data_IF_735261494171
#
_entry.id   IF_735261494171
#
_cell.length_a   1.000
_cell.length_b   1.000
_cell.length_c   1.000
_cell.angle_alpha   90.00
_cell.angle_beta   90.00
_cell.angle_gamma   90.00
#
_symmetry.space_group_name_H-M   'P 1'
#
loop_
_entity.id
_entity.type
_entity.pdbx_description
1 polymer ?
#
# COMPACT_ATOMS: atom_id res chain seq x y z
N UNK A 1 -18.58 -8.56 -2.35
CA UNK A 1 -17.47 -8.39 -1.54
C UNK A 1 -17.52 -6.75 -1.98
N UNK A 2 -16.66 -6.62 -0.52
CA UNK A 2 -16.69 -5.18 -0.30
C UNK A 2 -15.13 -4.71 -0.55
N UNK A 3 -15.02 -3.43 -1.53
CA UNK A 3 -13.83 -3.13 -1.67
C UNK A 3 -13.82 -1.42 -1.46
N UNK A 4 -12.38 -1.21 -0.52
CA UNK A 4 -12.09 0.10 -0.07
C UNK A 4 -10.56 0.44 -0.94
N UNK A 5 -11.33 2.25 -0.97
CA UNK A 5 -9.86 3.13 -1.72
C UNK A 5 -10.01 4.35 -0.98
N UNK A 6 -8.36 4.76 -0.42
CA UNK A 6 -8.71 6.42 -0.14
C UNK A 6 -8.40 6.92 -1.63
N UNK A 7 -9.03 7.62 -1.85
CA UNK A 7 -8.49 9.00 -3.09
C UNK A 7 -8.01 10.00 -2.39
N UNK A 8 -8.08 11.11 -3.51
CA UNK A 8 -7.55 12.51 -3.42
C UNK A 8 -7.78 12.85 -4.67
N UNK A 9 -8.07 14.47 -4.85
CA UNK A 9 -8.64 14.71 -6.50
C UNK A 9 -7.84 14.45 -7.45
N UNK A 10 -6.01 14.42 -6.82
CA UNK A 10 -5.04 14.35 -7.65
C UNK A 10 -4.93 12.50 -8.13
N UNK A 11 -5.41 11.84 -7.24
CA UNK A 11 -5.23 10.45 -7.50
C UNK A 11 -6.66 10.05 -8.26
N UNK A 12 -7.40 10.75 -8.39
CA UNK A 12 -8.73 9.94 -8.74
C UNK A 12 -8.65 9.78 -10.32
N UNK A 13 -8.24 10.10 -10.88
CA UNK A 13 -7.60 9.08 -12.22
C UNK A 13 -6.98 7.93 -11.75
N UNK A 14 -5.91 7.80 -10.83
CA UNK A 14 -4.90 6.66 -10.81
C UNK A 14 -6.26 5.57 -9.99
N UNK A 15 -7.37 6.52 -9.27
CA UNK A 15 -7.86 5.06 -8.66
C UNK A 15 -9.12 4.36 -9.73
N UNK A 16 -9.44 5.43 -10.70
CA UNK A 16 -10.44 5.43 -11.38
C UNK A 16 -9.61 4.01 -12.39
N UNK A 17 -8.53 4.04 -12.68
CA UNK A 17 -8.02 3.36 -13.98
C UNK A 17 -7.81 2.11 -13.26
N UNK A 18 -8.09 1.89 -11.76
CA UNK A 18 -7.70 0.88 -10.97
C UNK A 18 -8.94 0.03 -10.89
N UNK A 19 -9.89 0.88 -10.22
CA UNK A 19 -11.41 0.89 -9.96
C UNK A 19 -12.06 -0.04 -11.65
N UNK A 20 -11.73 1.08 -12.93
CA UNK A 20 -11.96 0.07 -13.96
C UNK A 20 -10.77 -1.80 -14.46
N UNK A 21 -10.07 -1.88 -13.71
CA UNK A 21 -9.43 -3.21 -14.07
C UNK A 21 -9.97 -3.85 -13.22
N UNK A 22 -10.19 -3.34 -11.82
CA UNK A 22 -11.01 -4.05 -10.74
C UNK A 22 -12.37 -5.03 -11.18
N UNK A 23 -13.40 -3.78 -12.00
CA UNK A 23 -14.78 -4.30 -12.20
C UNK A 23 -14.26 -5.40 -13.83
N UNK A 24 -13.47 -4.87 -14.18
CA UNK A 24 -13.05 -5.64 -15.26
C UNK A 24 -12.72 -7.16 -15.28
N UNK A 25 -11.50 -7.35 -14.44
CA UNK A 25 -11.65 -8.77 -13.84
C UNK A 25 -12.44 -9.13 -13.16
N UNK A 26 -13.91 -8.58 -12.27
CA UNK A 26 -14.63 -9.40 -11.45
C UNK A 26 -15.72 -8.86 -12.17
N UNK A 27 -16.17 -9.13 -13.22
CA UNK A 27 -17.20 -9.34 -13.80
C UNK A 27 -18.30 -10.39 -13.41
N UNK A 28 -17.65 -11.35 -13.56
CA UNK A 28 -18.81 -12.81 -13.07
C UNK A 28 -19.28 -12.36 -11.29
N UNK A 29 -18.63 -11.73 -10.62
CA UNK A 29 -19.31 -11.49 -9.24
C UNK A 29 -20.48 -10.98 -9.51
N UNK A 30 -21.19 -11.17 -8.38
CA UNK A 30 -22.65 -11.03 -8.49
C UNK A 30 -22.73 -9.73 -7.92
N UNK A 31 -22.16 -8.93 -6.86
CA UNK A 31 -22.19 -7.82 -6.25
C UNK A 31 -20.85 -7.53 -5.64
N UNK A 32 -20.31 -6.33 -6.13
CA UNK A 32 -19.02 -5.37 -5.58
C UNK A 32 -19.50 -4.09 -5.16
N UNK A 33 -19.29 -3.96 -3.98
CA UNK A 33 -19.88 -2.75 -3.04
C UNK A 33 -18.87 -1.87 -3.27
N UNK A 34 -18.34 -0.62 -3.72
CA UNK A 34 -17.16 -0.18 -3.36
C UNK A 34 -17.32 1.18 -2.67
N UNK A 35 -16.10 1.66 -1.96
CA UNK A 35 -16.29 2.77 -0.62
C UNK A 35 -15.01 3.50 -1.16
N UNK A 36 -14.82 4.82 -1.24
CA UNK A 36 -14.08 5.49 -1.51
C UNK A 36 -13.63 6.73 -0.56
N UNK A 37 -12.80 6.48 0.59
CA UNK A 37 -12.93 7.39 1.21
C UNK A 37 -12.05 9.20 0.37
N UNK A 38 -13.37 9.77 1.03
CA UNK A 38 -12.53 11.04 0.08
C UNK A 38 -11.88 12.00 0.65
N UNK A 39 -10.92 12.08 0.26
CA UNK A 39 -9.92 13.32 0.64
C UNK A 39 -9.70 13.93 -0.42
N UNK A 40 -11.11 15.53 -0.26
CA UNK A 40 -10.93 16.57 -0.85
C UNK A 40 -11.06 16.00 -2.40
N UNK A 41 -12.03 14.93 -3.05
CA UNK A 41 -11.89 14.87 -4.32
C UNK A 41 -13.34 15.41 -5.06
N UNK A 42 -13.06 16.51 -6.14
CA UNK A 42 -13.49 17.36 -6.84
C UNK A 42 -15.06 16.40 -7.12
N UNK A 43 -15.93 17.42 -7.23
CA UNK A 43 -17.53 17.06 -7.88
C UNK A 43 -17.42 16.19 -9.16
N UNK A 44 -16.25 16.96 -10.38
CA UNK A 44 -16.10 16.22 -11.45
C UNK A 44 -15.58 15.38 -11.37
N UNK A 45 -14.56 14.68 -10.43
CA UNK A 45 -13.89 13.56 -10.80
C UNK A 45 -14.68 12.67 -9.58
N UNK A 46 -15.59 12.40 -8.97
CA UNK A 46 -16.50 11.79 -8.12
C UNK A 46 -17.51 11.38 -9.19
N UNK A 47 -18.31 12.14 -10.22
CA UNK A 47 -19.21 11.89 -10.80
C UNK A 47 -18.21 10.60 -12.05
N UNK A 48 -17.29 10.99 -12.01
CA UNK A 48 -16.04 10.02 -13.01
C UNK A 48 -16.05 8.84 -11.82
N UNK A 49 -15.74 8.93 -11.21
CA UNK A 49 -15.65 7.49 -10.56
C UNK A 49 -16.93 6.84 -10.49
N UNK A 50 -18.31 7.20 -10.04
CA UNK A 50 -19.92 7.11 -10.10
C UNK A 50 -20.22 6.61 -11.63
N UNK A 51 -19.12 7.11 -12.82
CA UNK A 51 -20.05 7.20 -14.26
C UNK A 51 -19.03 5.33 -14.58
N UNK A 52 -17.62 5.62 -13.94
CA UNK A 52 -16.79 4.09 -14.04
C UNK A 52 -17.24 2.95 -13.44
N UNK A 53 -17.92 2.98 -12.38
CA UNK A 53 -19.04 2.41 -11.31
C UNK A 53 -20.54 1.59 -12.10
N UNK A 54 -21.01 2.42 -12.60
CA UNK A 54 -22.37 2.51 -13.32
C UNK A 54 -22.61 2.07 -14.53
N UNK A 55 -21.34 2.09 -15.45
CA UNK A 55 -20.87 1.26 -16.40
C UNK A 55 -21.02 -0.64 -16.52
N UNK A 56 -20.48 -0.73 -15.11
CA UNK A 56 -20.44 -2.89 -15.07
C UNK A 56 -21.90 -2.82 -13.96
N UNK A 57 -22.30 -1.91 -13.31
CA UNK A 57 -23.62 -2.31 -12.95
C UNK A 57 -23.39 -2.24 -10.93
N UNK A 58 -22.20 -1.67 -10.86
CA UNK A 58 -21.79 -1.10 -9.90
C UNK A 58 -22.19 -0.62 -8.23
N UNK A 59 -22.20 -0.96 -7.05
CA UNK A 59 -22.28 0.49 -6.30
C UNK A 59 -20.73 1.06 -5.81
N UNK A 60 -20.88 2.63 -5.38
CA UNK A 60 -20.11 3.06 -5.25
C UNK A 60 -20.22 4.25 -4.28
N UNK A 61 -19.74 4.12 -3.16
CA UNK A 61 -19.89 5.58 -2.05
C UNK A 61 -18.66 5.79 -1.41
N UNK A 62 -19.20 7.31 -1.57
CA UNK A 62 -17.92 7.99 -1.23
C UNK A 62 -18.03 8.24 0.50
N UNK A 63 -17.13 7.42 1.35
CA UNK A 63 -17.20 7.50 2.83
C UNK A 63 -16.09 9.30 3.00
N UNK A 64 -16.72 9.66 4.42
CA UNK A 64 -15.79 11.00 4.91
C UNK A 64 -14.39 10.15 5.45
N UNK A 65 -13.58 10.82 5.59
CA UNK A 65 -12.64 10.33 6.04
C UNK A 65 -12.43 11.49 7.56
N UNK A 66 -11.34 10.77 8.28
CA UNK A 66 -11.45 11.10 9.59
C UNK A 66 -10.35 12.32 9.97
N UNK A 67 -10.49 12.73 11.02
CA UNK A 67 -9.78 13.97 11.10
C UNK A 67 -8.84 13.23 12.56
N UNK A 68 -7.89 13.03 11.91
CA UNK A 68 -6.27 12.14 12.57
C UNK A 68 -5.67 13.16 13.65
N UNK A 69 -5.55 14.72 13.37
CA UNK A 69 -5.38 15.56 14.33
C UNK A 69 -6.35 15.37 15.24
N UNK A 70 -7.31 15.44 15.69
CA UNK A 70 -8.38 15.22 16.43
C UNK A 70 -8.06 14.08 17.09
N UNK A 71 -7.75 13.03 16.32
CA UNK A 71 -8.01 11.53 17.41
C UNK A 71 -6.76 11.38 17.44
N UNK A 72 -5.40 11.56 16.98
CA UNK A 72 -4.43 11.36 17.97
C UNK A 72 -3.59 12.60 19.02
N UNK A 73 -4.57 13.41 18.87
CA UNK A 73 -3.64 14.78 19.69
C UNK A 73 -2.22 15.13 18.86
N UNK A 74 -2.20 15.08 17.88
CA UNK A 74 -0.64 15.60 17.37
C UNK A 74 -0.62 15.70 16.05
N UNK A 75 0.32 16.42 15.58
CA UNK A 75 0.38 16.76 14.03
C UNK A 75 0.72 15.57 13.25
N UNK A 76 0.27 14.84 12.02
CA UNK A 76 0.80 14.15 11.71
C UNK A 76 2.11 14.53 10.65
N UNK A 77 3.47 14.40 10.79
CA UNK A 77 4.98 14.32 10.15
C UNK A 77 4.52 13.28 8.99
N UNK A 78 3.88 13.64 7.62
CA UNK A 78 3.64 13.35 6.21
C UNK A 78 5.42 13.04 5.41
N UNK A 79 5.82 14.11 6.01
CA UNK A 79 7.01 13.87 4.83
C UNK A 79 6.69 14.06 3.19
N UNK A 80 7.01 13.22 2.77
CA UNK A 80 6.67 13.56 1.04
C UNK A 80 5.18 12.37 0.42
N UNK A 81 4.33 11.81 1.62
CA UNK A 81 3.59 10.98 1.50
C UNK A 81 1.85 11.94 1.66
N UNK A 82 1.09 11.70 1.48
CA UNK A 82 -0.62 12.14 1.65
C UNK A 82 -0.73 11.56 2.71
N UNK A 83 -1.77 12.60 3.76
CA UNK A 83 -2.15 12.07 4.93
C UNK A 83 -3.29 10.99 5.03
N UNK A 84 -3.66 11.05 3.68
CA UNK A 84 -4.43 10.16 3.73
C UNK A 84 -4.46 8.31 3.88
N UNK A 85 -3.23 8.31 3.50
CA UNK A 85 -2.75 7.13 3.64
C UNK A 85 -2.76 6.05 5.14
N UNK A 86 -3.46 7.05 6.21
CA UNK A 86 -3.03 7.09 7.64
C UNK A 86 -4.79 6.52 7.50
N UNK A 87 -5.67 6.99 6.58
CA UNK A 87 -7.18 6.43 7.21
C UNK A 87 -7.56 5.03 6.69
N UNK A 88 -6.92 4.38 5.96
CA UNK A 88 -7.22 2.94 5.99
C UNK A 88 -6.74 2.19 7.50
N UNK A 89 -6.72 3.41 8.54
CA UNK A 89 -6.64 2.77 9.95
C UNK A 89 -7.39 2.95 10.65
N UNK A 90 -8.43 3.11 10.39
CA UNK A 90 -9.73 3.94 10.94
C UNK A 90 -10.92 3.47 10.45
N UNK A 91 -10.82 1.70 9.38
CA UNK A 91 -11.64 1.37 8.17
C UNK A 91 -12.40 1.13 9.33
N UNK A 92 -12.48 0.88 10.32
CA UNK A 92 -13.85 0.22 10.79
C UNK A 92 -15.00 1.66 11.50
N UNK A 93 -14.35 2.44 11.90
CA UNK A 93 -15.10 3.92 12.15
C UNK A 93 -15.79 4.36 10.97
N UNK A 94 -14.95 4.17 10.26
CA UNK A 94 -15.62 5.14 8.78
C UNK A 94 -16.16 4.46 7.79
N UNK A 95 -16.44 2.85 8.02
CA UNK A 95 -17.51 1.92 7.18
C UNK A 95 -18.55 1.68 7.59
N UNK A 96 -19.74 1.85 7.09
CA UNK A 96 -21.17 1.36 7.63
C UNK A 96 -20.73 0.02 8.96
N UNK A 97 -21.39 -0.29 9.87
CA UNK A 97 -21.53 -1.39 11.19
C UNK A 97 -21.46 -2.85 10.50
N UNK A 98 -22.05 -2.45 9.78
CA UNK A 98 -22.79 -3.56 8.93
C UNK A 98 -21.67 -4.60 7.80
N UNK A 99 -20.62 -3.84 7.41
CA UNK A 99 -19.82 -4.17 6.74
C UNK A 99 -18.70 -5.27 7.74
N UNK A 100 -18.86 -6.39 7.75
CA UNK A 100 -17.71 -7.05 8.53
C UNK A 100 -16.35 -7.35 7.84
N UNK A 101 -16.13 -7.32 6.55
CA UNK A 101 -15.03 -7.40 5.39
C UNK A 101 -15.22 -7.03 4.20
N UNK A 102 -13.46 -6.14 4.26
CA UNK A 102 -13.45 -5.58 3.02
C UNK A 102 -11.87 -6.06 2.70
N UNK A 103 -11.68 -5.70 1.36
CA UNK A 103 -10.13 -5.52 0.99
C UNK A 103 -10.08 -4.25 0.61
N UNK A 104 -8.84 -3.88 1.54
CA UNK A 104 -8.20 -2.36 0.73
C UNK A 104 -7.08 -1.85 -0.25
N UNK A 105 -7.76 -1.68 -0.97
CA UNK A 105 -6.65 -1.51 -2.70
C UNK A 105 -5.96 0.27 -2.54
N UNK A 106 -4.63 0.07 -2.14
CA UNK A 106 -4.40 1.59 -2.93
C UNK A 106 -4.20 2.18 -4.37
N UNK A 107 -4.52 3.23 -4.70
CA UNK A 107 -5.20 3.61 -5.88
C UNK A 107 -3.84 3.29 -7.23
N UNK A 108 -2.88 3.43 -6.75
CA UNK A 108 -1.74 2.39 -7.65
C UNK A 108 -1.68 1.40 -8.34
N UNK A 109 -2.78 0.76 -8.10
CA UNK A 109 -2.57 -0.76 -8.39
C UNK A 109 -3.27 -0.83 -9.96
N UNK A 110 -3.14 -2.48 -10.65
CA UNK A 110 -3.95 -2.75 -11.18
C UNK A 110 -4.20 -4.55 -11.10
N UNK A 111 -5.78 -4.72 -10.80
CA UNK A 111 -6.19 -6.20 -10.89
C UNK A 111 -6.24 -6.61 -12.09
N UNK A 112 -5.79 -7.79 -12.61
CA UNK A 112 -5.53 -8.80 -13.31
C UNK A 112 -6.53 -9.98 -13.77
N UNK A 113 -6.90 -10.42 -12.41
CA UNK A 113 -7.42 -11.47 -12.11
C UNK A 113 -8.51 -11.29 -11.20
N UNK A 114 -9.63 -11.99 -10.97
CA UNK A 114 -10.26 -12.23 -9.95
C UNK A 114 -9.73 -12.21 -8.09
N UNK A 115 -10.63 -11.31 -7.48
CA UNK A 115 -10.45 -11.18 -6.02
C UNK A 115 -11.10 -12.25 -5.01
N UNK A 116 -11.72 -12.99 -6.11
CA UNK A 116 -12.86 -13.68 -5.46
C UNK A 116 -12.48 -14.62 -4.05
N UNK A 117 -11.55 -15.74 -4.21
CA UNK A 117 -10.77 -16.69 -3.63
C UNK A 117 -9.68 -15.93 -2.30
N UNK A 118 -9.34 -14.60 -2.80
CA UNK A 118 -8.89 -13.87 -1.43
C UNK A 118 -9.55 -12.94 -0.33
N UNK A 119 -10.89 -12.79 -1.16
CA UNK A 119 -12.42 -12.38 -0.41
C UNK A 119 -12.68 -12.85 0.70
N UNK A 120 -12.90 -14.36 0.14
CA UNK A 120 -13.15 -15.80 0.35
C UNK A 120 -12.76 -16.21 1.63
N UNK A 121 -11.22 -16.14 1.46
CA UNK A 121 -9.99 -16.59 2.72
C UNK A 121 -10.88 -16.43 3.80
N UNK A 122 -10.60 -17.93 4.83
CA UNK A 122 -10.86 -17.45 6.51
C UNK A 122 -9.75 -16.70 7.20
N UNK A 123 -10.33 -15.98 8.15
CA UNK A 123 -8.80 -15.32 7.88
C UNK A 123 -8.52 -15.51 9.65
N UNK A 124 -9.20 -16.77 10.48
CA UNK A 124 -9.39 -17.06 11.51
C UNK A 124 -8.87 -16.49 12.72
N UNK A 125 -8.24 -16.16 13.98
CA UNK A 125 -8.15 -15.47 14.54
C UNK A 125 -6.87 -14.00 13.80
N UNK A 126 -7.04 -14.00 12.73
CA UNK A 126 -6.39 -12.94 12.70
C UNK A 126 -7.02 -11.20 12.26
N UNK A 127 -6.76 -10.69 12.24
CA UNK A 127 -7.77 -8.98 11.98
C UNK A 127 -6.86 -8.49 10.47
N UNK A 128 -6.51 -9.12 9.91
CA UNK A 128 -6.01 -8.18 8.59
C UNK A 128 -5.14 -9.83 8.04
N UNK A 129 -4.92 -9.89 6.63
CA UNK A 129 -4.30 -10.38 5.53
C UNK A 129 -3.20 -9.52 4.74
N UNK A 130 -2.06 -9.52 4.11
CA UNK A 130 -1.96 -8.87 3.36
C UNK A 130 -0.35 -9.57 3.20
N UNK A 131 0.38 -9.47 2.41
CA UNK A 131 1.73 -9.58 1.63
C UNK A 131 2.76 -9.23 2.47
N UNK A 132 3.92 -10.30 2.70
CA UNK A 132 4.84 -9.75 3.63
C UNK A 132 5.60 -8.78 2.38
N UNK A 133 6.45 -7.39 3.30
CA UNK A 133 7.24 -6.55 2.22
C UNK A 133 8.42 -6.94 2.70
N UNK A 134 9.45 -6.95 1.54
CA UNK A 134 10.80 -7.27 1.83
C UNK A 134 11.54 -6.40 2.25
N UNK A 135 11.69 -6.14 3.86
CA UNK A 135 12.34 -5.46 4.95
C UNK A 135 13.37 -6.34 6.06
N UNK A 136 14.37 -5.58 5.77
CA UNK A 136 15.22 -6.01 6.75
C UNK A 136 14.66 -5.99 8.30
N UNK A 137 14.89 -6.84 9.19
CA UNK A 137 14.86 -7.04 10.73
C UNK A 137 14.40 -5.74 11.76
N UNK A 138 15.67 -5.05 11.31
CA UNK A 138 15.40 -3.59 11.94
C UNK A 138 14.42 -2.58 11.70
N UNK A 139 13.30 -2.99 10.22
CA UNK A 139 12.10 -2.19 10.58
C UNK A 139 10.68 -2.69 11.71
N UNK A 140 11.44 -4.38 11.54
CA UNK A 140 10.58 -4.87 13.05
C UNK A 140 10.86 -4.16 14.45
N UNK A 141 12.23 -4.49 14.57
CA UNK A 141 12.86 -4.08 15.75
C UNK A 141 12.49 -2.31 15.74
N UNK A 142 12.27 -1.93 15.00
CA UNK A 142 11.64 0.21 14.99
C UNK A 142 10.86 -0.08 15.37
N UNK A 143 9.56 -0.59 15.04
CA UNK A 143 8.32 -0.63 15.10
C UNK A 143 7.60 -1.80 16.45
N UNK A 144 8.63 -2.02 17.34
CA UNK A 144 8.35 -3.02 18.61
C UNK A 144 8.28 -4.41 18.04
N UNK A 145 8.59 -4.88 17.30
CA UNK A 145 8.64 -6.41 16.96
C UNK A 145 9.68 -7.14 16.71
N UNK A 146 9.63 -8.14 17.03
CA UNK A 146 10.35 -9.32 17.09
C UNK A 146 11.35 -9.28 15.78
N UNK A 147 12.22 -9.69 15.46
CA UNK A 147 12.94 -10.31 14.02
C UNK A 147 12.34 -11.50 13.85
N UNK A 148 11.72 -11.26 12.75
CA UNK A 148 10.90 -12.32 11.88
C UNK A 148 9.25 -12.44 11.79
N UNK A 149 8.83 -10.94 12.91
CA UNK A 149 7.58 -11.20 12.78
C UNK A 149 7.18 -10.60 11.17
N UNK A 150 5.78 -11.28 10.82
CA UNK A 150 5.29 -10.44 9.66
C UNK A 150 5.16 -9.28 9.49
N UNK A 151 5.49 -8.74 8.07
CA UNK A 151 5.41 -7.18 8.20
C UNK A 151 4.92 -6.87 7.14
N UNK A 152 3.56 -6.88 6.67
CA UNK A 152 3.04 -6.29 5.40
C UNK A 152 2.61 -5.13 4.74
N UNK A 153 3.30 -5.15 3.45
CA UNK A 153 2.76 -3.57 3.10
C UNK A 153 1.15 -3.44 2.82
N UNK A 154 0.79 -2.34 3.33
CA UNK A 154 -0.76 -1.89 3.56
C UNK A 154 -1.12 -2.00 2.38
N UNK A 155 -0.51 -1.56 0.68
CA UNK A 155 -1.52 -1.49 -0.65
C UNK A 155 -2.32 -2.79 -0.98
N UNK A 156 -2.37 -3.52 -0.35
CA UNK A 156 -3.43 -4.55 -0.73
C UNK A 156 -3.41 -5.07 0.69
N UNK A 157 -4.73 -5.56 1.30
CA UNK A 157 -4.93 -5.55 2.98
C UNK A 157 -6.60 -6.27 2.67
N UNK A 158 -6.76 -7.42 2.97
CA UNK A 158 -8.31 -8.24 3.41
C UNK A 158 -8.28 -7.44 4.78
N UNK A 159 -9.09 -7.29 5.22
CA UNK A 159 -9.87 -6.38 7.10
C UNK A 159 -11.11 -6.90 7.26
N UNK A 160 -10.70 -7.95 8.60
CA UNK A 160 -12.08 -8.23 9.30
C UNK A 160 -11.92 -7.15 10.30
N UNK A 161 -13.31 -6.76 9.70
CA UNK A 161 -13.79 -5.07 10.19
C UNK A 161 -14.69 -5.51 11.71
N UNK A 162 -15.13 -6.60 11.56
CA UNK A 162 -16.16 -7.25 12.60
C UNK A 162 -14.95 -7.30 14.22
N UNK A 163 -13.61 -7.90 14.22
CA UNK A 163 -12.32 -8.27 14.97
C UNK A 163 -11.98 -6.72 15.13
N UNK A 164 -11.30 -5.98 14.37
CA UNK A 164 -10.91 -4.41 14.71
C UNK A 164 -11.91 -3.93 15.75
N UNK A 165 -13.54 -3.70 15.20
CA UNK A 165 -14.48 -2.99 16.16
C UNK A 165 -14.20 -3.72 17.85
N UNK A 166 -14.49 -5.05 17.70
CA UNK A 166 -14.49 -5.97 19.06
C UNK A 166 -13.24 -6.00 19.91
N UNK A 167 -12.23 -5.58 19.47
CA UNK A 167 -10.73 -5.20 20.02
C UNK A 167 -10.08 -4.02 20.22
N UNK A 168 -11.20 -2.95 19.30
CA UNK A 168 -10.54 -1.63 19.30
C UNK A 168 -9.66 -1.53 18.92
N UNK A 169 -8.68 -2.00 17.58
CA UNK A 169 -7.57 -2.09 17.04
C UNK A 169 -7.47 -0.50 16.76
N UNK A 170 -8.10 0.49 16.79
CA UNK A 170 -7.84 1.81 15.87
C UNK A 170 -7.41 2.73 16.79
N UNK A 171 -7.97 1.87 18.44
CA UNK A 171 -7.43 3.17 19.78
C UNK A 171 -6.03 2.43 19.62
N UNK A 172 -5.69 1.17 19.32
CA UNK A 172 -4.34 1.01 19.22
C UNK A 172 -3.40 1.67 18.32
N UNK A 173 -4.01 1.60 17.23
CA UNK A 173 -3.35 2.60 16.06
C UNK A 173 -3.05 4.13 16.66
N UNK A 174 -4.05 4.72 17.11
CA UNK A 174 -4.33 5.80 17.48
C UNK A 174 -2.83 5.74 18.66
N UNK A 175 -3.30 5.10 19.30
CA UNK A 175 -2.39 5.35 20.82
C UNK A 175 -0.37 5.27 20.19
N UNK A 176 -0.27 4.04 19.36
CA UNK A 176 0.82 3.95 18.49
C UNK A 176 1.73 5.58 17.80
N UNK A 177 0.61 5.69 17.18
CA UNK A 177 0.92 7.24 16.28
C UNK A 177 1.01 8.61 17.14
N UNK A 178 0.48 8.48 18.62
CA UNK A 178 0.44 9.15 19.41
C UNK A 178 1.75 9.18 20.59
N UNK A 179 2.19 8.20 20.58
CA UNK A 179 3.70 8.11 21.44
C UNK A 179 4.58 8.55 20.83
N UNK A 180 4.87 8.45 19.17
CA UNK A 180 5.73 8.65 18.34
C UNK A 180 5.27 10.17 17.69
N UNK A 181 4.77 10.57 18.68
CA UNK A 181 4.46 12.58 18.07
C UNK A 181 4.00 12.14 16.20
N UNK A 182 3.28 11.38 15.86
CA UNK A 182 2.68 11.16 14.49
C UNK A 182 4.01 11.14 13.60
N UNK A 183 5.36 10.65 13.81
CA UNK A 183 6.66 10.38 13.20
C UNK A 183 6.62 8.91 12.86
N UNK A 184 5.88 8.28 12.26
CA UNK A 184 6.09 6.89 12.21
C UNK A 184 6.58 6.55 10.77
N UNK A 185 7.59 5.78 10.39
CA UNK A 185 8.39 4.93 9.48
C UNK A 185 7.39 4.76 8.54
N UNK A 186 7.49 4.83 7.28
CA UNK A 186 6.27 4.37 6.09
C UNK A 186 4.77 4.36 6.40
N UNK A 187 4.87 6.00 7.37
CA UNK A 187 2.89 6.00 8.02
C UNK A 187 2.79 5.37 8.29
N UNK A 188 1.25 4.90 7.58
CA UNK A 188 0.35 3.92 8.51
C UNK A 188 0.95 2.14 8.52
N UNK A 189 2.15 1.77 7.55
CA UNK A 189 2.68 0.60 7.37
C UNK A 189 3.19 0.40 9.01
N UNK A 190 3.99 1.39 9.49
CA UNK A 190 4.28 1.29 11.04
C UNK A 190 3.24 0.71 12.42
N UNK A 191 2.07 1.49 12.10
CA UNK A 191 0.68 1.26 13.30
C UNK A 191 0.41 0.33 13.15
N UNK A 192 0.17 -0.30 11.73
CA UNK A 192 -0.47 -1.11 11.20
C UNK A 192 0.44 -2.89 11.90
N UNK A 193 1.19 -2.40 11.10
CA UNK A 193 2.40 -4.09 11.48
C UNK A 193 2.80 -3.93 12.82
N UNK A 194 3.13 -2.88 13.95
CA UNK A 194 3.56 -2.51 15.23
C UNK A 194 2.64 -3.20 16.35
N UNK A 195 1.39 -3.13 15.76
CA UNK A 195 0.16 -3.31 16.78
C UNK A 195 -0.01 -4.92 16.32
N UNK A 196 -0.60 -4.83 14.65
CA UNK A 196 -1.04 -6.61 14.80
C UNK A 196 0.28 -7.69 14.40
N UNK A 197 1.46 -7.23 14.55
CA UNK A 197 2.80 -8.07 14.36
C UNK A 197 3.10 -9.36 15.40
N UNK A 198 3.38 -8.55 16.57
CA UNK A 198 3.48 -9.02 18.03
C UNK A 198 2.49 -9.46 18.24
N UNK A 199 1.40 -9.78 17.95
CA UNK A 199 0.11 -10.47 18.67
C UNK A 199 -0.17 -11.67 17.91
N UNK A 200 0.32 -12.02 16.17
CA UNK A 200 0.32 -12.91 14.89
C UNK A 200 -1.17 -12.81 15.22
N UNK A 201 -2.28 -11.33 14.81
CA UNK A 201 -2.84 -11.14 13.94
C UNK A 201 -2.98 -10.67 12.28
N UNK A 202 -1.68 -10.96 11.93
CA UNK A 202 -1.61 -10.70 10.32
C UNK A 202 -1.84 -12.37 9.76
N UNK A 203 -2.23 -12.64 8.63
CA UNK A 203 -2.23 -13.81 8.00
C UNK A 203 -1.45 -13.19 6.54
N UNK A 204 -0.65 -14.00 6.57
CA UNK A 204 0.47 -14.02 5.12
C UNK A 204 -0.49 -14.06 3.87
N UNK A 205 -0.19 -13.77 2.87
CA UNK A 205 -1.02 -13.77 1.71
C UNK A 205 0.40 -14.17 0.50
N UNK A 206 0.26 -15.08 -0.71
CA UNK A 206 1.16 -15.44 -1.34
C UNK A 206 1.08 -13.89 -1.97
N UNK A 207 2.52 -13.68 -2.58
CA UNK A 207 3.09 -12.69 -2.97
C UNK A 207 2.11 -11.82 -4.50
N UNK A 208 1.55 -12.61 -5.31
CA UNK A 208 0.37 -12.49 -6.45
C UNK A 208 -0.28 -11.57 -5.75
N UNK A 209 -0.91 -11.50 -4.38
CA UNK A 209 -1.74 -10.67 -4.34
C UNK A 209 -1.26 -8.89 -4.02
N UNK A 210 -0.26 -8.65 -3.96
CA UNK A 210 0.55 -7.99 -4.11
C UNK A 210 1.68 -7.18 -4.62
N UNK A 211 1.99 -7.67 -6.01
CA UNK A 211 3.43 -7.63 -6.69
C UNK A 211 3.59 -6.45 -6.74
N UNK A 212 4.78 -6.08 -5.62
CA UNK A 212 5.05 -4.47 -5.75
C UNK A 212 6.49 -4.42 -7.04
N UNK A 213 6.29 -3.35 -7.72
CA UNK A 213 7.13 -2.89 -8.73
C UNK A 213 9.16 -3.04 -8.61
N UNK A 214 9.38 -3.79 -7.29
CA UNK A 214 10.28 -4.06 -6.83
C UNK A 214 11.04 -5.79 -7.42
N UNK A 215 9.86 -5.96 -7.17
CA UNK A 215 9.99 -7.22 -7.89
C UNK A 215 10.37 -7.85 -9.54
N UNK A 216 9.99 -6.71 -10.19
CA UNK A 216 9.94 -6.59 -11.78
C UNK A 216 11.21 -5.68 -11.75
N UNK A 217 11.69 -5.49 -11.07
CA UNK A 217 13.36 -4.33 -11.36
C UNK A 217 14.38 -5.02 -10.87
N UNK A 218 13.97 -6.02 -10.24
CA UNK A 218 15.09 -7.04 -9.61
C UNK A 218 14.84 -8.77 -9.50
N UNK A 219 16.12 -9.43 -9.57
CA UNK A 219 15.20 -10.79 -9.62
C UNK A 219 15.36 -10.88 -7.76
N UNK A 220 15.34 -12.15 -7.98
CA UNK A 220 14.70 -12.72 -6.70
C UNK A 220 16.22 -12.57 -5.36
N UNK A 221 17.08 -13.13 -6.15
CA UNK A 221 18.69 -13.02 -5.57
C UNK A 221 18.93 -11.47 -5.38
N UNK A 222 18.86 -10.59 -6.00
CA UNK A 222 19.14 -8.98 -5.68
C UNK A 222 18.40 -8.65 -5.23
N UNK A 223 17.14 -8.96 -4.77
CA UNK A 223 16.13 -8.30 -3.82
C UNK A 223 16.56 -8.88 -2.59
N UNK A 224 16.76 -9.77 -2.66
CA UNK A 224 17.64 -10.67 -0.66
C UNK A 224 18.44 -9.98 -0.35
N UNK A 225 19.69 -9.81 -1.26
CA UNK A 225 20.34 -8.78 -0.98
C UNK A 225 20.55 -7.60 -0.86
N UNK A 226 19.69 -7.10 -1.29
CA UNK A 226 19.14 -5.55 -1.36
C UNK A 226 18.65 -5.38 0.43
N UNK A 227 17.50 -6.29 0.44
CA UNK A 227 16.73 -5.73 1.19
C UNK A 227 16.90 -6.26 2.80
N UNK A 228 17.62 -7.53 2.65
CA UNK A 228 18.29 -8.32 3.74
C UNK A 228 17.38 -8.92 4.82
N UNK A 229 16.29 -9.68 4.43
CA UNK A 229 15.15 -9.81 5.00
C UNK A 229 15.83 -11.30 5.96
N UNK A 230 15.26 -12.01 7.12
CA UNK A 230 15.73 -13.02 7.82
C UNK A 230 15.05 -13.80 7.30
N UNK A 231 13.46 -13.87 6.65
CA UNK A 231 12.63 -14.79 6.29
C UNK A 231 11.97 -14.02 4.98
N UNK A 232 11.93 -15.03 4.23
CA UNK A 232 10.71 -14.30 3.03
C UNK A 232 10.37 -15.61 2.24
N UNK A 233 9.30 -15.05 1.61
CA UNK A 233 8.92 -16.25 0.86
C UNK A 233 9.77 -16.85 -0.42
N UNK A 234 9.75 -17.91 -0.60
CA UNK A 234 10.69 -18.35 -1.54
C UNK A 234 10.73 -18.22 -3.24
N UNK A 235 11.74 -18.92 -3.57
CA UNK A 235 11.57 -17.92 -5.61
C UNK A 235 11.12 -18.56 -6.61
N UNK A 236 10.15 -19.88 -6.35
CA UNK A 236 9.24 -20.27 -6.73
C UNK A 236 7.68 -19.18 -6.52
N UNK A 237 7.32 -18.30 -5.49
CA UNK A 237 6.43 -17.71 -5.28
C UNK A 237 6.84 -16.49 -5.91
N UNK A 238 7.55 -16.03 -5.57
CA UNK A 238 8.65 -14.94 -6.43
C UNK A 238 8.75 -14.73 -7.85
N UNK A 239 8.64 -16.00 -7.92
CA UNK A 239 8.38 -16.18 -9.90
C UNK A 239 7.05 -15.92 -10.66
N UNK A 240 6.06 -17.07 -9.52
CA UNK A 240 4.84 -16.60 -9.80
C UNK A 240 4.04 -15.45 -9.75
N UNK A 241 4.28 -14.78 -8.82
CA UNK A 241 4.13 -13.35 -8.51
C UNK A 241 4.72 -12.46 -9.78
N UNK A 242 5.65 -12.68 -10.11
CA UNK A 242 6.15 -11.84 -11.48
C UNK A 242 5.67 -12.26 -12.70
N UNK A 243 5.71 -13.32 -12.65
CA UNK A 243 4.63 -13.83 -14.13
C UNK A 243 3.74 -13.67 -14.44
N UNK A 244 2.72 -14.23 -13.06
CA UNK A 244 1.44 -13.43 -13.35
C UNK A 244 0.74 -13.49 -12.20
N UNK A 245 0.92 -12.22 -11.53
CA UNK A 245 0.40 -11.31 -10.52
C UNK A 245 -1.35 -11.08 -10.51
N UNK A 246 -1.64 -11.67 -9.52
CA UNK A 246 -3.22 -10.98 -9.39
C UNK A 246 -3.51 -9.30 -9.16
N UNK A 247 -2.68 -8.93 -8.33
CA UNK A 247 -2.71 -7.69 -8.04
C UNK A 247 -1.45 -6.85 -8.19
N UNK A 248 -1.05 -5.90 -9.32
CA UNK A 248 -0.13 -5.18 -9.66
C UNK A 248 0.01 -4.00 -8.82
N UNK A 249 1.60 -3.76 -7.79
CA UNK A 249 1.59 -2.54 -7.31
C UNK A 249 2.67 -1.68 -7.96
N UNK A 250 2.32 -0.78 -8.37
CA UNK A 250 3.00 0.42 -9.07
C UNK A 250 3.56 1.07 -8.02
N UNK A 251 4.34 0.30 -6.93
CA UNK A 251 5.11 1.38 -5.41
C UNK A 251 6.29 2.03 -6.34
N UNK A 252 7.30 3.30 -6.07
CA UNK A 252 7.95 3.43 -6.07
C UNK A 252 9.30 2.81 -5.92
N UNK A 253 10.13 2.87 -6.46
CA UNK A 253 11.12 1.96 -6.42
C UNK A 253 12.65 3.46 -7.10
N UNK A 254 13.63 3.18 -5.91
CA UNK A 254 14.53 4.31 -6.37
C UNK A 254 15.16 4.50 -7.43
N UNK A 255 15.15 3.25 -8.18
CA UNK A 255 16.07 2.68 -9.79
C UNK A 255 15.21 2.89 -10.73
N UNK A 256 13.93 2.81 -10.65
CA UNK A 256 12.48 3.18 -11.75
C UNK A 256 12.11 4.59 -11.59
N UNK A 257 11.66 4.59 -10.17
CA UNK A 257 11.24 5.97 -10.22
C UNK A 257 9.89 6.90 -11.29
N UNK A 258 9.51 6.55 -12.63
CA UNK A 258 8.75 6.78 -12.88
C UNK A 258 7.71 5.48 -13.07
N UNK A 259 6.67 6.24 -12.98
CA UNK A 259 4.89 5.54 -13.13
C UNK A 259 4.11 5.32 -14.23
N UNK A 260 3.14 3.92 -14.64
CA UNK A 260 2.63 3.64 -15.72
C UNK A 260 1.98 5.41 -16.38
N UNK A 261 1.22 5.98 -15.33
CA UNK A 261 0.87 7.17 -15.95
C UNK A 261 1.53 8.39 -16.40
N UNK A 262 3.26 7.98 -16.40
CA UNK A 262 4.06 8.75 -16.43
C UNK A 262 4.16 8.62 -18.82
N UNK A 263 4.42 9.96 -19.02
CA UNK A 263 4.82 9.33 -20.32
C UNK A 263 5.95 7.92 -20.63
N UNK A 264 7.01 8.55 -19.50
CA UNK A 264 8.37 7.21 -19.46
C UNK A 264 8.19 6.50 -18.49
N UNK A 265 7.48 5.36 -18.81
CA UNK A 265 7.52 4.37 -17.48
C UNK A 265 8.11 2.58 -18.62
N UNK A 266 8.89 1.88 -17.64
CA UNK A 266 9.47 0.68 -18.80
C UNK A 266 9.32 -0.17 -17.34
N UNK A 267 7.84 -0.11 -16.76
CA UNK A 267 7.38 -1.56 -15.85
C UNK A 267 7.15 -2.28 -16.88
N UNK A 268 6.61 -3.78 -16.47
CA UNK A 268 6.54 -4.84 -17.29
C UNK A 268 5.03 -4.53 -17.96
N UNK A 269 3.74 -4.16 -16.64
CA UNK A 269 2.86 -4.09 -16.88
C UNK A 269 2.00 -2.73 -17.42
N UNK A 270 3.22 -1.99 -17.79
CA UNK A 270 2.85 -0.70 -18.27
C UNK A 270 1.80 -0.67 -19.07
N UNK A 271 2.06 -1.55 -20.12
CA UNK A 271 1.09 -1.67 -21.59
C UNK A 271 -0.10 -1.98 -21.27
N UNK A 272 -0.85 -2.69 -19.68
CA UNK A 272 -1.81 -3.43 -19.37
C UNK A 272 -2.71 -2.02 -18.74
N UNK A 273 -1.64 -0.98 -17.98
CA UNK A 273 -2.40 0.19 -17.34
C UNK A 273 -2.87 1.10 -18.31
N UNK A 274 -2.04 1.17 -19.30
CA UNK A 274 -2.75 1.81 -20.30
C UNK A 274 -3.90 1.62 -21.07
N UNK A 275 -4.05 -0.05 -21.03
CA UNK A 275 -4.94 -0.34 -21.45
C UNK A 275 -6.64 -0.38 -20.92
N UNK A 276 -6.36 -0.18 -19.36
CA UNK A 276 -7.29 0.31 -18.56
C UNK A 276 -7.62 1.29 -18.65
N UNK A 277 -6.71 2.14 -18.88
CA UNK A 277 -6.41 3.80 -19.02
C UNK A 277 -7.98 4.34 -20.25
N UNK A 278 -7.65 3.84 -21.03
CA UNK A 278 -8.13 3.93 -22.43
C UNK A 278 -9.46 3.40 -22.31
N UNK A 279 -10.26 2.63 -21.14
CA UNK A 279 -11.28 1.77 -20.51
C UNK A 279 -11.91 2.87 -20.10
N UNK A 280 -11.34 3.77 -19.20
CA UNK A 280 -12.05 4.69 -18.22
C UNK A 280 -12.23 6.35 -18.45
N UNK A 281 -12.76 6.75 -17.51
CA UNK A 281 -13.29 7.57 -17.78
C UNK A 281 -12.52 9.23 -17.97
N UNK A 282 -11.34 9.03 -17.95
CA UNK A 282 -9.87 9.39 -18.14
C UNK A 282 -9.30 9.19 -19.60
N UNK A 283 -9.40 8.46 -20.33
CA UNK A 283 -9.36 8.23 -21.58
C UNK A 283 -8.17 9.07 -22.60
N UNK A 284 -9.04 10.13 -22.59
CA UNK A 284 -9.06 11.34 -23.24
C UNK A 284 -7.87 12.21 -21.88
N UNK A 285 -7.61 11.68 -21.01
CA UNK A 285 -6.43 12.88 -20.46
C UNK A 285 -4.91 12.57 -20.73
N UNK A 286 -4.04 13.10 -20.93
CA UNK A 286 -2.49 13.19 -21.29
C UNK A 286 -1.86 12.71 -20.16
N UNK A 287 -1.06 11.38 -20.79
CA UNK A 287 -0.07 10.87 -19.32
C UNK A 287 0.71 11.92 -19.18
N UNK A 288 1.05 12.01 -17.38
CA UNK A 288 1.12 12.93 -16.93
C UNK A 288 2.99 13.04 -17.13
N UNK A 289 3.56 14.34 -17.10
CA UNK A 289 4.78 14.52 -16.78
C UNK A 289 5.50 13.99 -15.77
N UNK A 290 6.83 13.88 -16.07
CA UNK A 290 7.61 13.20 -14.76
C UNK A 290 8.13 14.91 -13.78
N UNK A 291 7.12 14.95 -12.73
CA UNK A 291 6.88 15.60 -11.69
C UNK A 291 8.37 15.66 -10.92
N UNK A 292 9.63 14.51 -10.34
CA UNK A 292 10.59 14.25 -9.78
C UNK A 292 11.76 15.25 -9.70
N UNK A 293 11.94 16.09 -8.48
CA UNK A 293 12.90 16.58 -8.62
C UNK A 293 14.44 16.65 -9.20
N UNK A 294 15.16 17.49 -9.80
CA UNK A 294 16.19 16.81 -10.69
C UNK A 294 16.91 16.01 -9.72
N UNK A 295 17.62 16.14 -8.77
CA UNK A 295 18.11 15.39 -7.94
C UNK A 295 18.24 13.97 -7.78
N UNK A 296 16.91 13.94 -7.75
CA UNK A 296 15.98 12.40 -7.75
C UNK A 296 16.20 11.60 -9.31
N UNK A 297 15.95 12.28 -10.35
CA UNK A 297 15.93 12.18 -11.52
C UNK A 297 17.49 11.74 -11.88
N UNK A 298 18.31 12.48 -11.42
CA UNK A 298 19.84 12.11 -11.59
C UNK A 298 20.17 10.76 -10.75
N UNK A 299 19.87 10.55 -9.63
CA UNK A 299 20.35 9.92 -8.56
C UNK A 299 19.54 8.37 -9.65
N UNK A 300 18.40 8.60 -9.99
CA UNK A 300 17.34 6.95 -10.84
C UNK A 300 18.51 6.75 -11.95
N UNK A 301 19.34 7.46 -12.55
CA UNK A 301 20.34 7.51 -13.52
C UNK A 301 21.58 7.03 -13.18
N UNK A 302 21.69 7.58 -11.74
CA UNK A 302 23.35 7.04 -11.85
C UNK A 302 22.77 5.23 -11.06
N UNK A 303 22.04 4.81 -10.67
CA UNK A 303 21.46 4.11 -10.19
C UNK A 303 21.38 3.09 -10.91
N UNK A 304 20.60 3.26 -12.13
CA UNK A 304 20.45 2.47 -13.59
C UNK A 304 21.90 2.23 -14.42
N UNK A 305 22.54 2.75 -14.48
CA UNK A 305 23.85 3.20 -15.28
C UNK A 305 25.31 2.53 -13.96
N UNK A 306 25.06 2.15 -12.65
CA UNK A 306 25.79 1.45 -11.73
C UNK A 306 25.79 0.35 -12.13
N UNK A 307 26.37 -0.94 -12.11
CA UNK A 307 26.76 -1.88 -12.02
C UNK A 307 26.08 -2.40 -11.04
N UNK A 308 25.44 -3.61 -10.71
CA UNK A 308 24.29 -4.05 -9.54
C UNK A 308 24.84 -4.34 -8.59
N UNK A 309 26.43 -5.25 -8.95
CA UNK A 309 27.34 -5.52 -8.02
C UNK A 309 28.15 -4.61 -6.92
N UNK A 310 28.15 -2.98 -7.12
CA UNK A 310 28.39 -1.81 -6.85
C UNK A 310 26.91 -1.46 -6.09
N UNK A 311 25.85 -0.97 -7.13
CA UNK A 311 24.82 -0.47 -6.69
C UNK A 311 23.91 -1.29 -5.45
N UNK A 312 23.72 -2.75 -5.56
CA UNK A 312 23.15 -3.07 -4.83
C UNK A 312 23.85 -3.30 -3.09
N UNK A 313 24.95 -3.33 -2.89
CA UNK A 313 25.41 -3.04 -1.74
C UNK A 313 25.48 -1.98 -1.13
N UNK A 314 25.46 -0.53 -1.95
CA UNK A 314 25.51 0.68 -1.39
C UNK A 314 24.19 0.84 -1.00
N UNK A 315 23.03 0.63 -1.76
CA UNK A 315 21.42 0.81 -1.56
C UNK A 315 21.16 -0.12 -0.65
N UNK A 316 21.57 -1.49 -0.14
CA UNK A 316 21.76 -2.37 0.85
C UNK A 316 21.92 -2.04 2.02
N UNK A 317 22.85 -1.27 2.01
CA UNK A 317 23.65 -0.48 3.60
C UNK A 317 22.80 0.79 4.02
N UNK A 318 22.53 1.36 2.78
CA UNK A 318 21.20 2.75 3.03
C UNK A 318 20.23 1.97 3.46
N UNK A 319 19.27 1.45 2.69
CA UNK A 319 17.76 1.33 3.14
C UNK A 319 17.78 0.05 4.16
N UNK A 320 18.76 -0.98 4.28
CA UNK A 320 18.55 -2.21 5.01
C UNK A 320 19.19 -2.23 6.52
N UNK A 321 20.15 -1.19 6.69
CA UNK A 321 20.72 -0.97 7.78
C UNK A 321 20.96 0.58 8.43
N UNK A 322 21.19 1.47 7.87
CA UNK A 322 21.68 2.83 7.78
C UNK A 322 20.23 3.42 8.41
N UNK A 323 19.55 3.30 7.12
CA UNK A 323 18.26 4.52 7.64
C UNK A 323 17.16 3.89 9.15
N UNK A 324 16.70 2.60 9.22
CA UNK A 324 16.50 1.85 9.67
C UNK A 324 17.26 2.16 11.61
N UNK A 325 18.64 1.94 11.43
CA UNK A 325 19.24 1.84 12.37
C UNK A 325 19.04 3.64 13.07
N UNK A 326 18.83 4.54 12.26
CA UNK A 326 18.69 6.26 12.48
C UNK A 326 17.01 5.89 13.14
N UNK A 327 16.72 5.40 12.43
CA UNK A 327 14.77 5.52 12.61
C UNK A 327 14.69 5.12 14.10
N UNK A 328 15.51 3.86 14.66
CA UNK A 328 15.03 2.97 16.07
C UNK A 328 15.46 4.34 16.72
N UNK A 329 16.73 5.71 16.56
CA UNK A 329 17.29 6.17 17.99
C UNK A 329 16.63 7.37 17.62
N UNK A 330 15.68 7.59 16.84
CA UNK A 330 14.49 8.64 16.76
C UNK A 330 13.02 8.23 17.53
N UNK A 331 12.68 6.87 17.35
CA UNK A 331 11.60 6.26 18.04
C UNK A 331 11.78 6.08 19.62
N UNK A 332 13.32 5.85 19.80
CA UNK A 332 13.40 5.32 21.07
C UNK A 332 13.65 6.77 22.08
N UNK A 333 13.92 7.99 21.26
CA UNK A 333 13.77 9.32 21.72
C UNK A 333 12.00 9.49 22.37
N UNK A 334 11.62 9.43 21.25
CA UNK A 334 10.00 9.41 21.41
C UNK A 334 9.63 9.06 22.73
N UNK A 335 9.56 7.84 22.66
CA UNK A 335 9.25 6.71 23.60
C UNK A 335 9.59 7.08 24.94
N UNK A 336 10.63 7.46 25.04
CA UNK A 336 11.59 7.98 26.53
C UNK A 336 11.21 9.24 27.09
N UNK A 337 10.69 10.14 25.87
CA UNK A 337 10.34 11.51 26.48
C UNK A 337 8.59 11.79 26.86
N UNK A 338 8.17 10.75 26.35
CA UNK A 338 6.62 10.71 26.94
C UNK A 338 6.09 10.02 28.14
N UNK A 339 7.07 9.27 28.45
CA UNK A 339 6.87 8.50 30.34
C UNK A 339 7.66 9.71 31.47
N UNK A 340 7.78 11.06 30.87
CA UNK A 340 8.36 12.24 31.79
C UNK A 340 6.82 13.06 31.73
#
# INVERSE_FOLDING_TARGET
MNIVYSSSDIYSEIAGISLTSLYENNKRLKEIRTFIIDNDISEINKERLRKTAKRYGRELTFVSKVDLESLTGTSIYTGRWNIGTFFRLYLSSILPKEIEKVIYLDCDTIIRHSLEDVYNIDLGDCSVAGVDDCRSDLYRVEIGCNPGTIYINNGFMVVNLKKWREERIEERFTKFISDRKGDCTYMDQAPLNGILGPTNQIYELPAKYNAQRIFFDFTYKQLLRLRKPKHYLSEEEYDEATRDPIVVHFTPVFISGSRPWQKKDSHKFTFEYRYYKEMSEWKEEPLRKDDRKTAKKIMTILCKICPNFIMIPIMSYLHATWYPKKRIRITKKYLTEGDR
#
